data_IF_098483259366
#
_entry.id   IF_098483259366
#
_cell.length_a   1.000
_cell.length_b   1.000
_cell.length_c   1.000
_cell.angle_alpha   90.00
_cell.angle_beta   90.00
_cell.angle_gamma   90.00
#
_symmetry.space_group_name_H-M   'P 1'
#
loop_
_entity.id
_entity.type
_entity.pdbx_description
1 polymer ?
#
# COMPACT_ATOMS: atom_id res chain seq x y z
N UNK A 1 -10.19 -3.73 4.89
CA UNK A 1 -10.81 -3.61 4.94
C UNK A 1 -11.83 -2.39 4.69
N UNK A 2 -10.29 -1.30 4.75
CA UNK A 2 -10.73 0.14 3.96
C UNK A 2 -10.88 0.22 2.85
N UNK A 3 -10.17 -0.59 1.89
CA UNK A 3 -11.01 -1.00 0.49
C UNK A 3 -11.71 -1.96 -0.10
N UNK A 4 -12.36 -2.39 0.67
CA UNK A 4 -13.95 -3.14 0.46
C UNK A 4 -15.19 -2.18 0.58
N UNK A 5 -14.95 -1.01 1.66
CA UNK A 5 -15.66 -0.25 2.39
C UNK A 5 -15.92 1.07 1.13
N UNK A 6 -14.54 1.39 0.53
CA UNK A 6 -14.60 2.04 -0.21
C UNK A 6 -14.91 1.79 -1.60
N UNK A 7 -14.90 1.08 -2.38
CA UNK A 7 -15.23 -0.18 -3.65
C UNK A 7 -17.17 0.03 -3.27
N UNK A 8 -17.32 -0.74 -2.40
CA UNK A 8 -18.65 -0.78 -2.42
C UNK A 8 -19.29 0.43 -1.95
N UNK A 9 -18.91 1.10 -1.44
CA UNK A 9 -19.26 2.32 -0.95
C UNK A 9 -19.45 3.33 -2.39
N UNK A 10 -18.72 3.16 -3.21
CA UNK A 10 -18.84 3.77 -4.58
C UNK A 10 -19.74 2.90 -5.66
N UNK A 11 -19.53 1.51 -5.74
CA UNK A 11 -20.68 0.90 -6.24
C UNK A 11 -22.26 1.10 -5.92
N UNK A 12 -22.07 0.57 -4.62
CA UNK A 12 -23.33 1.30 -4.14
C UNK A 12 -24.19 2.80 -3.79
N UNK A 13 -23.25 3.60 -4.14
CA UNK A 13 -23.52 5.10 -4.00
C UNK A 13 -24.06 4.94 -2.24
N UNK A 14 -23.32 4.94 -1.35
CA UNK A 14 -23.34 4.71 -0.35
C UNK A 14 -22.33 5.52 0.36
N UNK A 15 -22.84 6.87 0.94
CA UNK A 15 -21.90 7.91 1.35
C UNK A 15 -21.32 7.64 3.02
N UNK A 16 -21.89 7.06 3.53
CA UNK A 16 -21.77 6.28 5.12
C UNK A 16 -20.59 5.25 5.01
N UNK A 17 -20.96 4.32 4.09
CA UNK A 17 -19.81 3.32 3.53
C UNK A 17 -18.10 4.09 3.58
N UNK A 18 -18.48 5.16 2.34
CA UNK A 18 -17.23 5.77 1.59
C UNK A 18 -17.08 6.95 2.92
N UNK A 19 -17.21 7.18 3.88
CA UNK A 19 -16.84 8.39 5.29
C UNK A 19 -15.98 6.93 6.24
N UNK A 20 -16.89 6.05 6.39
CA UNK A 20 -16.05 5.17 6.95
C UNK A 20 -15.26 4.38 6.64
N UNK A 21 -14.67 3.87 5.57
CA UNK A 21 -13.84 3.74 4.38
C UNK A 21 -12.71 5.21 4.96
N UNK A 22 -13.12 5.56 4.31
CA UNK A 22 -11.89 7.24 4.35
C UNK A 22 -11.25 7.29 5.60
N UNK A 23 -11.92 7.26 7.18
CA UNK A 23 -11.46 7.32 8.50
C UNK A 23 -11.02 6.59 8.60
N UNK A 24 -11.48 4.92 8.59
CA UNK A 24 -10.41 3.74 8.71
C UNK A 24 -8.99 4.01 8.34
N UNK A 25 -8.93 4.45 6.89
CA UNK A 25 -7.25 4.34 5.78
C UNK A 25 -6.88 5.28 6.40
N UNK A 26 -7.54 6.65 6.98
CA UNK A 26 -6.77 7.98 7.25
C UNK A 26 -5.85 7.66 8.86
N UNK A 27 -6.58 6.18 9.87
CA UNK A 27 -6.22 6.05 10.80
C UNK A 27 -5.27 4.78 10.23
N UNK A 28 -5.41 4.02 9.45
CA UNK A 28 -4.17 3.11 9.23
C UNK A 28 -2.84 3.42 8.89
N UNK A 29 -3.02 4.48 7.54
CA UNK A 29 -2.00 5.31 6.98
C UNK A 29 -1.01 5.67 8.28
N UNK A 30 -1.62 6.94 9.32
CA UNK A 30 -1.06 7.28 10.06
C UNK A 30 -0.07 6.36 11.12
N UNK A 31 -1.21 5.02 11.21
CA UNK A 31 -0.08 4.16 11.78
C UNK A 31 1.03 2.70 11.34
N UNK A 32 1.12 3.22 9.99
CA UNK A 32 1.93 2.68 9.04
C UNK A 32 2.41 3.77 8.54
N UNK A 33 3.15 5.10 8.62
CA UNK A 33 3.64 5.75 8.39
C UNK A 33 5.05 5.42 9.81
N UNK A 34 6.03 5.30 9.49
CA UNK A 34 7.00 5.50 10.30
C UNK A 34 7.60 6.74 10.77
N UNK A 35 8.19 7.07 11.95
CA UNK A 35 8.78 8.59 12.34
C UNK A 35 9.87 9.29 10.99
N UNK A 36 10.10 8.34 10.10
CA UNK A 36 10.99 9.24 9.19
C UNK A 36 9.82 9.24 8.04
N UNK A 37 8.84 9.00 7.66
CA UNK A 37 8.35 9.18 6.71
C UNK A 37 8.02 8.35 5.62
N UNK A 38 8.63 7.12 6.00
CA UNK A 38 8.09 5.80 5.16
C UNK A 38 7.21 4.94 5.22
N UNK A 39 6.66 4.24 4.53
CA UNK A 39 5.31 3.00 4.70
C UNK A 39 6.16 2.04 5.73
N UNK A 40 5.50 1.94 6.79
CA UNK A 40 5.93 0.79 7.91
C UNK A 40 4.80 -0.05 8.13
N UNK A 41 4.59 -1.21 7.50
CA UNK A 41 3.27 -2.25 8.08
C UNK A 41 3.23 -2.51 9.47
N UNK A 42 2.09 -2.58 9.96
CA UNK A 42 2.43 -3.46 11.17
C UNK A 42 2.88 -5.11 11.17
N UNK A 43 3.73 -4.89 12.03
CA UNK A 43 4.64 -6.32 11.75
C UNK A 43 3.94 -7.41 12.23
N UNK A 44 4.05 -8.44 12.03
CA UNK A 44 3.33 -9.84 12.15
C UNK A 44 4.20 -10.42 13.27
N UNK A 45 5.18 -10.34 14.17
CA UNK A 45 5.97 -10.64 15.15
C UNK A 45 5.33 -10.10 16.00
N UNK A 46 4.22 -9.97 15.76
CA UNK A 46 3.15 -9.35 17.49
C UNK A 46 2.12 -9.12 17.46
N UNK A 47 0.85 -8.72 18.57
CA UNK A 47 -0.24 -8.48 17.83
C UNK A 47 -0.44 -6.69 18.51
N UNK A 48 -1.17 -6.18 17.40
CA UNK A 48 -1.16 -4.27 17.88
C UNK A 48 -2.16 -4.19 18.48
N UNK A 49 -2.46 -4.32 19.61
CA UNK A 49 -3.56 -4.11 20.82
C UNK A 49 -3.62 -2.30 20.56
N UNK A 50 -4.93 -2.00 21.04
CA UNK A 50 -5.11 -0.44 21.27
C UNK A 50 -4.08 -0.26 22.31
N UNK A 51 -3.69 0.82 22.05
CA UNK A 51 -2.51 1.77 22.61
C UNK A 51 -1.62 0.68 23.11
N UNK A 52 -0.96 0.05 22.31
CA UNK A 52 0.27 -1.25 22.65
C UNK A 52 1.01 -0.62 21.76
N UNK A 53 2.38 -0.94 21.59
CA UNK A 53 3.18 -0.78 20.90
C UNK A 53 3.36 -1.88 19.62
N UNK A 54 3.58 -0.99 18.45
CA UNK A 54 3.15 -1.19 17.33
C UNK A 54 4.55 -2.39 16.71
N UNK A 55 3.89 -3.68 16.89
CA UNK A 55 5.15 -4.56 15.84
C UNK A 55 5.76 -3.91 15.03
N UNK A 56 6.81 -4.11 14.60
CA UNK A 56 7.60 -3.38 13.54
C UNK A 56 8.11 -4.24 12.84
N UNK A 57 8.58 -4.70 12.40
CA UNK A 57 9.02 -6.67 12.00
C UNK A 57 8.45 -7.51 11.48
N UNK A 58 9.05 -8.71 10.80
CA UNK A 58 7.57 -9.70 9.75
C UNK A 58 6.46 -8.72 9.01
N UNK A 59 7.33 -7.91 8.30
CA UNK A 59 6.33 -6.97 7.49
C UNK A 59 5.96 -7.78 6.40
N UNK A 60 5.10 -7.42 5.79
CA UNK A 60 4.39 -8.86 4.53
C UNK A 60 4.48 -7.68 3.43
N UNK A 61 4.62 -8.35 2.61
CA UNK A 61 4.07 -7.96 1.35
C UNK A 61 2.54 -7.89 1.10
N UNK A 62 1.68 -8.35 1.16
CA UNK A 62 0.04 -8.16 1.34
C UNK A 62 -0.21 -6.83 2.18
N UNK A 63 0.34 -6.78 3.23
CA UNK A 63 -0.23 -5.40 3.64
C UNK A 63 0.47 -4.43 3.15
N UNK A 64 1.29 -4.35 2.24
CA UNK A 64 1.78 -2.80 1.24
C UNK A 64 0.68 -3.27 0.44
N UNK A 65 0.79 -4.51 -0.72
CA UNK A 65 -0.39 -4.18 -1.75
C UNK A 65 -1.70 -4.19 -1.34
N UNK A 66 -2.54 -4.33 0.03
CA UNK A 66 -3.37 -3.64 0.82
C UNK A 66 -3.66 -2.52 0.72
N UNK A 67 -2.70 -1.59 1.06
CA UNK A 67 -2.69 0.01 1.68
C UNK A 67 -2.95 0.37 0.06
N UNK A 68 -2.09 0.51 -0.85
CA UNK A 68 -2.08 0.43 -1.91
C UNK A 68 -3.33 0.88 -3.11
N UNK A 69 -3.52 -0.42 -2.88
CA UNK A 69 -5.17 -0.71 -3.33
C UNK A 69 -6.30 0.03 -2.94
N UNK A 70 -6.24 0.07 -1.46
CA UNK A 70 -6.80 1.18 -0.69
C UNK A 70 -6.85 2.70 -0.92
N UNK A 71 -5.49 3.00 -0.98
CA UNK A 71 -5.49 4.23 -0.89
C UNK A 71 -5.34 4.67 -2.38
N UNK A 72 -5.12 3.85 -3.78
CA UNK A 72 -5.95 4.49 -4.90
C UNK A 72 -6.91 4.14 -5.15
N UNK A 73 -8.05 3.41 -4.43
CA UNK A 73 -9.54 3.24 -4.35
C UNK A 73 -9.96 4.88 -3.81
N UNK A 74 -9.56 5.07 -2.31
CA UNK A 74 -9.41 6.55 -1.99
C UNK A 74 -9.17 7.61 -2.65
N UNK A 75 -8.06 7.71 -3.52
CA UNK A 75 -7.96 8.94 -4.85
C UNK A 75 -9.17 8.72 -5.25
N UNK A 76 -9.23 7.52 -6.12
CA UNK A 76 -10.46 7.82 -7.34
C UNK A 76 -11.42 8.35 -6.60
N UNK A 77 -12.15 7.90 -5.32
CA UNK A 77 -13.45 8.38 -4.80
C UNK A 77 -12.88 10.36 -4.55
N UNK A 78 -11.80 10.50 -3.84
CA UNK A 78 -11.33 11.65 -3.04
C UNK A 78 -11.37 12.57 -4.27
N UNK A 79 -10.41 12.43 -4.96
CA UNK A 79 -9.62 13.05 -5.91
C UNK A 79 -8.14 13.81 -5.04
N UNK A 80 -8.03 13.38 -3.77
CA UNK A 80 -6.96 14.09 -2.69
C UNK A 80 -5.81 13.27 -3.14
N UNK A 81 -4.80 14.22 -3.70
CA UNK A 81 -3.21 13.76 -3.80
C UNK A 81 -2.72 13.13 -2.34
N UNK A 82 -2.69 13.29 -1.57
CA UNK A 82 -2.28 13.09 -0.83
C UNK A 82 -2.48 10.85 -0.81
N UNK A 83 -3.46 10.17 -0.42
CA UNK A 83 -3.98 9.07 -1.05
C UNK A 83 -3.33 8.42 -2.09
N UNK A 84 -2.75 9.03 -3.15
CA UNK A 84 -1.82 8.53 -4.14
C UNK A 84 -0.07 8.81 -3.85
N UNK A 85 0.40 9.65 -2.93
CA UNK A 85 1.62 9.97 -2.30
C UNK A 85 1.75 8.94 -1.12
N UNK A 86 0.84 8.50 -0.31
CA UNK A 86 0.63 6.96 0.31
C UNK A 86 0.72 5.89 -0.52
N UNK A 87 0.29 6.04 -1.47
CA UNK A 87 0.04 4.78 -2.37
C UNK A 87 1.33 4.43 -3.15
N UNK A 88 1.99 5.41 -3.20
CA UNK A 88 3.52 5.40 -3.86
C UNK A 88 4.81 5.10 -2.78
N UNK A 89 4.41 5.99 -1.58
CA UNK A 89 4.85 5.19 -0.31
C UNK A 89 5.47 3.46 0.03
N UNK A 90 4.14 3.39 -0.16
CA UNK A 90 3.83 1.89 -0.09
C UNK A 90 4.05 1.19 -1.02
N UNK A 91 4.04 1.18 -2.31
CA UNK A 91 4.85 0.91 -3.41
C UNK A 91 6.76 0.51 -3.21
N UNK A 92 7.06 2.17 -2.81
CA UNK A 92 8.54 2.07 -2.43
C UNK A 92 8.88 1.25 -1.62
N UNK A 93 8.25 0.91 -0.87
CA UNK A 93 8.60 -0.58 -0.05
C UNK A 93 9.34 -1.86 -0.38
N UNK A 94 8.37 -2.31 -1.51
CA UNK A 94 8.73 -3.18 -2.15
C UNK A 94 10.60 -2.99 -2.59
N UNK A 95 10.62 -1.77 -2.93
CA UNK A 95 11.89 -1.11 -3.42
C UNK A 95 13.17 -0.89 -2.66
N UNK A 96 12.69 -0.99 -1.25
CA UNK A 96 14.13 -0.84 -0.09
C UNK A 96 13.51 0.91 0.50
N UNK A 97 12.30 1.46 -0.19
CA UNK A 97 11.64 2.13 0.66
C UNK A 97 11.23 2.06 2.17
N UNK A 98 12.04 1.56 2.69
CA UNK A 98 11.69 0.41 4.07
C UNK A 98 13.09 0.90 5.40
N UNK A 99 12.16 0.02 6.64
CA UNK A 99 13.70 0.35 7.13
C UNK A 99 14.52 0.06 7.09
N UNK A 100 14.97 -1.17 6.44
CA UNK A 100 16.16 -1.20 6.24
C UNK A 100 16.72 -1.31 4.91
N UNK A 101 16.06 -0.12 3.90
CA UNK A 101 16.91 0.08 2.91
C UNK A 101 16.82 -0.85 2.22
N UNK A 102 16.06 -2.26 2.03
CA UNK A 102 16.77 -3.99 1.34
C UNK A 102 15.17 -3.87 0.59
N UNK A 103 15.85 -3.93 -0.81
CA UNK A 103 14.39 -4.07 -1.63
C UNK A 103 14.19 -5.79 -1.81
N UNK A 104 12.93 -5.82 -1.73
CA UNK A 104 12.29 -7.31 -1.25
C UNK A 104 11.76 -7.80 -2.87
N UNK A 105 11.97 -7.06 -3.80
CA UNK A 105 11.09 -7.33 -5.28
C UNK A 105 12.85 -7.46 -6.01
N UNK A 106 13.10 -8.83 -6.71
CA UNK A 106 14.37 -9.09 -7.42
C UNK A 106 13.44 -8.81 -8.90
N UNK A 107 14.37 -8.06 -9.75
CA UNK A 107 14.01 -7.52 -11.26
C UNK A 107 15.00 -9.01 -11.70
N UNK A 108 15.98 -8.90 -11.39
CA UNK A 108 16.52 -10.29 -12.16
C UNK A 108 15.67 -11.97 -12.13
N UNK A 109 15.10 -12.15 -11.28
CA UNK A 109 14.08 -13.47 -10.91
C UNK A 109 13.19 -12.87 -11.40
N UNK A 110 12.44 -11.87 -10.85
CA UNK A 110 11.22 -11.26 -11.04
C UNK A 110 9.82 -12.11 -9.82
N UNK A 111 11.10 -12.48 -8.83
CA UNK A 111 10.50 -12.90 -7.37
C UNK A 111 10.53 -11.78 -6.16
N UNK A 112 9.94 -12.15 -5.35
CA UNK A 112 9.42 -11.12 -4.16
C UNK A 112 9.28 -12.01 -2.95
N UNK A 113 10.17 -11.10 -2.13
CA UNK A 113 10.88 -11.44 -0.81
C UNK A 113 9.17 -11.70 0.13
N UNK A 114 9.47 -12.54 0.68
CA UNK A 114 8.36 -12.79 1.71
C UNK A 114 7.81 -12.40 3.10
N UNK A 115 8.87 -11.43 3.13
CA UNK A 115 8.96 -10.57 3.99
C UNK A 115 10.06 -9.53 4.76
N UNK A 116 10.19 -8.23 5.71
CA UNK A 116 11.35 -7.78 6.26
C UNK A 116 11.65 -7.89 7.30
N UNK A 117 12.30 -8.68 7.94
CA UNK A 117 12.73 -9.00 9.15
C UNK A 117 13.39 -7.89 9.96
N UNK A 118 13.99 -7.92 11.32
CA UNK A 118 14.80 -7.12 12.40
C UNK A 118 15.88 -7.00 11.21
N UNK A 119 16.45 -7.51 10.37
CA UNK A 119 17.89 -7.43 10.03
C UNK A 119 18.35 -8.25 8.50
N UNK A 120 17.14 -8.31 7.95
CA UNK A 120 17.12 -9.02 6.59
C UNK A 120 16.10 -9.23 6.28
N UNK A 121 16.03 -9.10 4.40
CA UNK A 121 14.56 -9.69 3.85
C UNK A 121 14.72 -11.27 4.39
N UNK A 122 12.97 -11.63 4.18
CA UNK A 122 12.73 -13.14 4.41
C UNK A 122 13.52 -13.81 2.52
N UNK A 123 14.19 -14.24 2.39
CA UNK A 123 14.48 -14.53 1.00
C UNK A 123 13.80 -15.54 -0.03
N UNK A 124 12.33 -16.09 0.98
CA UNK A 124 11.63 -17.13 0.81
C UNK A 124 10.65 -15.80 -0.58
N UNK A 125 10.23 -16.71 -1.86
CA UNK A 125 9.50 -15.85 -2.76
C UNK A 125 8.53 -16.69 -2.91
N UNK A 126 7.57 -16.72 -1.97
CA UNK A 126 6.36 -17.30 -2.41
C UNK A 126 5.74 -16.86 -3.35
N UNK A 127 4.41 -17.37 -3.64
CA UNK A 127 3.62 -17.08 -4.92
C UNK A 127 2.66 -15.51 -4.46
N UNK A 128 2.31 -15.65 -2.91
CA UNK A 128 1.77 -14.35 -2.24
C UNK A 128 2.58 -13.12 -2.14
N UNK A 129 3.81 -13.06 -2.20
CA UNK A 129 4.63 -12.30 -1.85
C UNK A 129 4.65 -11.61 -3.78
N UNK A 130 5.37 -12.41 -4.54
CA UNK A 130 5.66 -12.17 -5.64
C UNK A 130 4.35 -11.88 -6.81
N UNK A 131 3.13 -12.18 -6.31
CA UNK A 131 1.67 -11.78 -7.03
C UNK A 131 1.42 -10.39 -6.04
N UNK A 132 1.24 -10.12 -4.97
CA UNK A 132 1.45 -8.79 -3.99
C UNK A 132 1.91 -7.63 -4.76
N UNK A 133 3.47 -8.36 -5.22
CA UNK A 133 4.55 -6.92 -6.16
C UNK A 133 3.50 -7.20 -7.16
N UNK A 134 3.00 -7.66 -7.86
CA UNK A 134 2.82 -7.52 -9.45
C UNK A 134 1.49 -7.52 -9.48
N UNK A 135 0.31 -7.16 -8.82
CA UNK A 135 -0.58 -6.10 -8.45
C UNK A 135 -0.52 -5.57 -7.87
N UNK A 136 0.65 -4.67 -6.95
CA UNK A 136 1.09 -3.40 -7.23
C UNK A 136 1.07 -2.64 -7.61
N UNK A 137 2.46 -3.14 -8.77
CA UNK A 137 2.71 -2.68 -9.86
C UNK A 137 1.70 -2.44 -11.02
N UNK A 138 0.67 -3.18 -11.09
CA UNK A 138 -0.46 -3.47 -12.24
C UNK A 138 -1.21 -1.56 -11.72
N UNK A 139 -1.68 -2.03 -10.78
CA UNK A 139 -2.85 -1.02 -10.11
C UNK A 139 -1.99 0.46 -9.93
N UNK A 140 -0.62 0.32 -10.05
CA UNK A 140 0.32 2.01 -9.92
C UNK A 140 0.34 2.06 -11.46
N UNK A 141 0.94 1.53 -11.95
CA UNK A 141 0.83 1.44 -13.70
C UNK A 141 -0.59 2.25 -14.02
N UNK A 142 -1.69 1.40 -13.99
CA UNK A 142 -3.12 1.78 -14.60
C UNK A 142 -3.29 2.94 -13.93
N UNK A 143 -3.21 3.69 -12.89
CA UNK A 143 -3.26 4.39 -12.30
C UNK A 143 -2.41 5.42 -12.35
N UNK A 144 -1.05 5.74 -12.98
CA UNK A 144 -0.18 6.80 -13.59
C UNK A 144 -0.54 6.92 -15.14
N UNK A 145 -1.02 6.04 -15.87
CA UNK A 145 -1.28 5.98 -17.14
C UNK A 145 -3.14 7.23 -16.92
N UNK A 146 -3.71 6.89 -16.38
CA UNK A 146 -5.02 7.72 -15.75
C UNK A 146 -4.65 8.82 -15.88
N UNK A 147 -3.60 9.34 -14.81
CA UNK A 147 -3.22 10.62 -14.54
C UNK A 147 -1.88 11.35 -15.78
N UNK A 148 -2.02 10.65 -16.51
CA UNK A 148 -1.21 11.30 -17.68
C UNK A 148 -2.05 11.56 -18.39
N UNK A 149 -3.12 10.56 -18.94
CA UNK A 149 -4.26 10.73 -19.72
C UNK A 149 -5.08 12.08 -19.58
N UNK A 150 -5.26 12.52 -18.23
CA UNK A 150 -5.65 13.43 -18.17
C UNK A 150 -4.55 15.05 -17.67
N UNK A 151 -3.47 14.73 -18.28
CA UNK A 151 -2.55 15.94 -18.70
C UNK A 151 -2.10 16.33 -19.98
N UNK A 152 -2.53 15.84 -20.80
CA UNK A 152 -2.71 15.72 -22.20
C UNK A 152 -3.94 16.70 -22.45
N UNK A 153 -3.71 17.87 -23.19
CA UNK A 153 -5.14 18.26 -24.03
C UNK A 153 -5.08 17.53 -25.38
N UNK A 154 -6.63 17.66 -25.18
CA UNK A 154 -6.89 17.23 -26.50
C UNK A 154 -6.83 18.26 -27.55
N UNK A 155 -5.47 18.00 -28.62
CA UNK A 155 -5.34 18.64 -29.57
C UNK A 155 -5.92 18.24 -30.78
N UNK A 156 -6.69 19.41 -30.99
CA UNK A 156 -8.06 19.67 -31.87
C UNK A 156 -6.97 19.78 -33.23
#
# INVERSE_FOLDING_TARGET
MPHALLVGGRDLNNEEMLKAGIEALRWLVKIQTSARGHFQPVGTDGTYNRDGVKPVFDQQPIEAYATISACLEAYRVTKDKMWYEEASKAFEWFLGGNDLGIPLYDPVTGGCCDGLHIDRANRNQGAESTLSFLLSLTEMTQMENVLESLKEPLEE
#
